data_IF_299899860813
#
_entry.id   IF_299899860813
#
_cell.length_a   1.000
_cell.length_b   1.000
_cell.length_c   1.000
_cell.angle_alpha   90.00
_cell.angle_beta   90.00
_cell.angle_gamma   90.00
#
_symmetry.space_group_name_H-M   'P 1'
#
loop_
_entity.id
_entity.type
_entity.pdbx_description
1 polymer ?
#
# COMPACT_ATOMS: atom_id res chain seq x y z
N UNK A 1 -9.92 -9.56 -36.17
CA UNK A 1 -9.43 -8.77 -35.07
C UNK A 1 -8.83 -9.55 -33.96
N UNK A 2 -7.73 -10.33 -33.87
CA UNK A 2 -7.08 -11.19 -32.73
C UNK A 2 -7.19 -10.65 -31.45
N UNK A 3 -8.20 -11.29 -30.59
CA UNK A 3 -8.41 -10.26 -29.32
C UNK A 3 -6.84 -10.42 -28.45
N UNK A 4 -6.58 -9.20 -27.98
CA UNK A 4 -5.46 -9.32 -26.89
C UNK A 4 -5.66 -10.11 -25.86
N UNK A 5 -4.60 -11.07 -25.54
CA UNK A 5 -4.68 -11.59 -24.16
C UNK A 5 -5.06 -10.90 -23.49
N UNK A 6 -5.88 -11.65 -21.98
CA UNK A 6 -6.02 -11.08 -20.82
C UNK A 6 -4.41 -10.29 -20.41
N UNK A 7 -3.35 -11.32 -20.62
CA UNK A 7 -2.21 -10.70 -19.96
C UNK A 7 -1.93 -9.34 -20.83
N UNK A 8 -1.82 -9.32 -21.98
CA UNK A 8 -1.50 -8.04 -22.78
C UNK A 8 -2.10 -6.54 -21.90
N UNK A 9 -3.87 -7.40 -21.70
CA UNK A 9 -4.21 -6.07 -21.20
C UNK A 9 -4.08 -5.53 -19.69
N UNK A 10 -3.59 -6.61 -18.79
CA UNK A 10 -3.30 -6.16 -17.89
C UNK A 10 -1.97 -5.50 -17.42
N UNK A 11 -1.20 -5.77 -18.37
CA UNK A 11 0.39 -5.67 -18.42
C UNK A 11 0.33 -3.81 -19.20
N UNK A 12 -0.59 -4.04 -20.21
CA UNK A 12 -0.83 -2.04 -20.66
C UNK A 12 -1.52 -1.31 -20.27
N UNK A 13 -1.83 -1.65 -18.32
CA UNK A 13 -2.27 -0.39 -17.81
C UNK A 13 -2.02 -0.64 -16.49
N UNK A 14 -0.96 -0.88 -15.62
CA UNK A 14 -0.74 -1.18 -14.43
C UNK A 14 -0.76 -0.03 -13.38
N UNK A 15 -1.14 0.76 -13.78
CA UNK A 15 -1.44 1.65 -12.64
C UNK A 15 -3.03 2.29 -12.33
N UNK A 16 -3.74 1.60 -13.31
CA UNK A 16 -5.16 1.12 -13.07
C UNK A 16 -5.35 -0.12 -12.45
N UNK A 17 -4.80 -0.98 -12.85
CA UNK A 17 -4.93 -2.08 -12.55
C UNK A 17 -4.61 -2.52 -10.94
N UNK A 18 -3.59 -1.77 -10.50
CA UNK A 18 -2.88 -1.61 -9.37
C UNK A 18 -4.02 -0.63 -8.21
N UNK A 19 -4.24 0.46 -8.99
CA UNK A 19 -5.48 1.00 -8.41
C UNK A 19 -6.73 0.66 -8.14
N UNK A 20 -7.24 -0.39 -9.09
CA UNK A 20 -8.72 -1.06 -8.92
C UNK A 20 -8.02 -2.31 -7.88
N UNK A 21 -7.23 -3.28 -7.20
CA UNK A 21 -7.02 -3.59 -6.79
C UNK A 21 -6.45 -3.06 -5.17
N UNK A 22 -5.61 -2.12 -5.44
CA UNK A 22 -5.93 -1.41 -4.07
C UNK A 22 -7.32 -0.52 -3.37
N UNK A 23 -8.07 -0.25 -4.23
CA UNK A 23 -9.72 -0.30 -4.16
C UNK A 23 -10.45 -1.29 -3.35
N UNK A 24 -10.46 -3.25 -4.08
CA UNK A 24 -10.56 -3.77 -3.63
C UNK A 24 -10.24 -4.15 -2.26
N UNK A 25 -8.78 -4.10 -2.31
CA UNK A 25 -8.11 -4.19 -0.77
C UNK A 25 -8.67 -2.81 0.46
N UNK A 26 -8.56 -2.11 -0.18
CA UNK A 26 -9.85 -0.82 0.78
C UNK A 26 -10.81 -0.79 1.21
N UNK A 27 -11.67 -1.79 0.43
CA UNK A 27 -12.74 -2.25 1.11
C UNK A 27 -13.05 -3.29 1.69
N UNK A 28 -12.25 -4.32 1.81
CA UNK A 28 -11.94 -5.65 1.86
C UNK A 28 -11.44 -4.85 3.77
N UNK A 29 -10.55 -3.91 3.87
CA UNK A 29 -9.55 -3.27 4.81
C UNK A 29 -10.88 -2.70 5.46
N UNK A 30 -11.39 -2.07 5.13
CA UNK A 30 -12.54 -1.09 5.60
C UNK A 30 -13.57 -2.24 6.53
N UNK A 31 -13.91 -2.79 5.85
CA UNK A 31 -15.04 -4.16 6.00
C UNK A 31 -14.45 -5.13 7.35
N UNK A 32 -13.22 -4.89 7.23
CA UNK A 32 -12.51 -5.91 8.41
C UNK A 32 -12.14 -4.98 9.88
N UNK A 33 -11.72 -4.18 9.52
CA UNK A 33 -12.44 -2.66 10.69
C UNK A 33 -13.30 -2.67 11.43
N UNK A 34 -14.21 -2.90 10.50
CA UNK A 34 -15.83 -2.44 10.60
C UNK A 34 -16.53 -3.83 11.75
N UNK A 35 -16.07 -4.86 11.40
CA UNK A 35 -16.16 -6.65 11.52
C UNK A 35 -15.61 -6.48 13.51
N UNK A 36 -14.53 -5.83 13.94
CA UNK A 36 -13.52 -5.84 14.66
C UNK A 36 -13.38 -7.01 15.14
N UNK A 37 -12.57 -8.15 14.21
CA UNK A 37 -12.85 -9.94 14.30
C UNK A 37 -11.76 -9.94 15.56
N UNK A 38 -12.08 -11.22 16.10
CA UNK A 38 -11.44 -11.65 17.22
C UNK A 38 -10.47 -12.59 16.52
N UNK A 39 -9.12 -12.09 16.41
CA UNK A 39 -8.11 -12.42 15.64
C UNK A 39 -6.85 -12.82 16.48
N UNK A 40 -7.31 -13.23 17.82
CA UNK A 40 -6.41 -13.90 18.80
C UNK A 40 -5.66 -14.91 18.24
N UNK A 41 -6.42 -15.97 17.54
CA UNK A 41 -5.17 -16.97 17.22
C UNK A 41 -4.05 -16.93 15.97
N UNK A 42 -4.11 -15.17 15.04
CA UNK A 42 -3.52 -14.67 14.70
C UNK A 42 -1.98 -14.00 15.35
N UNK A 43 -2.53 -14.32 16.27
CA UNK A 43 -0.92 -12.90 17.24
C UNK A 43 0.09 -13.50 16.91
N UNK A 44 0.36 -14.97 17.03
CA UNK A 44 1.89 -15.20 16.48
C UNK A 44 2.52 -14.87 14.96
N UNK A 45 1.69 -14.66 13.91
CA UNK A 45 1.73 -14.09 12.74
C UNK A 45 1.67 -12.60 12.97
N UNK A 46 1.02 -11.87 13.79
CA UNK A 46 1.22 -10.42 14.59
C UNK A 46 2.68 -10.28 14.60
N UNK A 47 3.10 -11.18 15.78
CA UNK A 47 4.36 -11.07 15.94
C UNK A 47 5.41 -10.83 15.38
N UNK A 48 5.65 -11.59 14.07
CA UNK A 48 6.71 -11.46 12.89
C UNK A 48 6.02 -10.41 12.66
N UNK A 49 5.55 -9.73 12.01
CA UNK A 49 5.25 -8.21 11.49
C UNK A 49 4.91 -7.14 12.72
N UNK A 50 5.58 -7.21 14.06
CA UNK A 50 5.35 -6.77 15.15
C UNK A 50 3.84 -5.99 15.01
N UNK A 51 3.03 -6.47 14.72
CA UNK A 51 1.59 -5.41 14.66
C UNK A 51 0.69 -6.13 15.70
N UNK A 52 -0.11 -5.33 16.00
CA UNK A 52 -1.50 -6.03 16.82
C UNK A 52 -2.34 -6.43 16.03
N UNK A 53 -2.92 -7.90 16.42
CA UNK A 53 -3.73 -8.67 15.40
C UNK A 53 -4.89 -8.20 14.71
N UNK A 54 -5.20 -6.99 15.40
CA UNK A 54 -6.29 -6.10 14.68
C UNK A 54 -5.79 -5.97 13.28
N UNK A 55 -4.85 -5.07 12.98
CA UNK A 55 -4.25 -4.50 12.04
C UNK A 55 -3.84 -5.30 10.84
N UNK A 56 -3.66 -6.65 11.52
CA UNK A 56 -2.99 -7.83 10.54
C UNK A 56 -3.95 -7.70 8.89
N UNK A 57 -4.98 -7.87 9.56
CA UNK A 57 -6.14 -7.81 7.95
C UNK A 57 -5.97 -6.43 7.34
N UNK A 58 -5.76 -5.49 7.54
CA UNK A 58 -5.58 -4.31 6.55
C UNK A 58 -4.57 -4.43 5.58
N UNK A 59 -2.82 -4.83 6.57
CA UNK A 59 -1.67 -4.87 5.81
C UNK A 59 -1.90 -5.90 5.12
N UNK A 60 -2.52 -7.28 4.93
CA UNK A 60 -2.36 -8.51 4.65
C UNK A 60 -3.70 -8.48 3.20
N UNK A 61 -4.21 -7.66 3.42
CA UNK A 61 -4.91 -7.16 1.86
C UNK A 61 -4.47 -6.45 0.90
N UNK A 62 -3.75 -5.65 1.66
CA UNK A 62 -3.36 -4.32 0.91
C UNK A 62 -1.97 -5.12 -0.05
N UNK A 63 -1.34 -5.78 0.83
CA UNK A 63 0.01 -6.77 0.60
C UNK A 63 -0.16 -7.68 -0.77
N UNK A 64 -1.59 -8.46 -0.35
CA UNK A 64 -1.91 -9.13 -1.24
C UNK A 64 -1.87 -8.37 -2.58
N UNK A 65 -3.00 -7.13 -2.67
CA UNK A 65 -3.20 -6.68 -3.62
C UNK A 65 -2.08 -6.33 -4.53
N UNK A 66 -1.46 -5.71 -3.50
CA UNK A 66 0.27 -5.32 -4.72
C UNK A 66 0.99 -6.59 -4.92
N UNK A 67 0.84 -7.50 -4.14
CA UNK A 67 1.63 -8.80 -4.72
C UNK A 67 0.83 -9.27 -5.75
N UNK A 68 -0.12 -9.31 -6.01
CA UNK A 68 -0.35 -9.75 -7.13
C UNK A 68 -0.70 -9.32 -8.31
N UNK A 69 -1.07 -7.97 -8.15
CA UNK A 69 -0.49 -6.57 -8.90
C UNK A 69 0.36 -6.82 -9.67
N UNK A 70 1.71 -7.41 -8.89
CA UNK A 70 3.02 -6.89 -9.07
C UNK A 70 3.45 -8.10 -10.18
N UNK A 71 2.93 -9.62 -9.51
CA UNK A 71 2.91 -10.63 -10.17
C UNK A 71 2.50 -10.82 -11.53
N UNK A 72 1.61 -10.16 -11.69
CA UNK A 72 0.75 -10.06 -12.73
C UNK A 72 1.47 -8.56 -13.80
N UNK A 73 1.78 -8.06 -13.39
CA UNK A 73 2.41 -6.75 -14.32
C UNK A 73 3.73 -7.01 -14.67
N UNK A 74 4.34 -7.48 -13.18
CA UNK A 74 5.59 -8.24 -14.25
C UNK A 74 6.01 -9.22 -14.57
N UNK A 75 5.09 -10.14 -14.88
CA UNK A 75 4.70 -11.59 -15.14
C UNK A 75 5.90 -12.74 -14.28
N UNK A 76 5.93 -12.34 -12.67
CA UNK A 76 6.37 -12.78 -12.08
C UNK A 76 5.97 -13.42 -11.24
N UNK A 77 5.71 -14.73 -10.76
CA UNK A 77 4.65 -15.15 -9.20
C UNK A 77 4.93 -15.04 -8.17
N UNK A 78 6.41 -15.33 -8.65
CA UNK A 78 7.76 -14.83 -7.42
C UNK A 78 7.33 -13.73 -6.45
N UNK A 79 7.11 -12.90 -7.12
CA UNK A 79 7.04 -11.22 -6.85
C UNK A 79 6.01 -11.07 -5.78
N UNK A 80 4.86 -12.10 -6.14
CA UNK A 80 3.51 -11.95 -5.28
C UNK A 80 3.62 -12.05 -3.34
N UNK A 81 4.57 -13.39 -3.11
CA UNK A 81 4.69 -13.42 -1.69
C UNK A 81 5.86 -12.48 -1.53
N UNK A 82 7.20 -11.86 -2.08
CA UNK A 82 7.97 -10.68 -1.64
C UNK A 82 6.96 -9.90 -1.29
N UNK A 83 6.51 -8.92 -2.42
CA UNK A 83 5.54 -7.83 -2.16
C UNK A 83 4.81 -7.69 -0.93
N UNK A 84 4.05 -8.99 -0.82
CA UNK A 84 3.16 -8.88 0.52
C UNK A 84 4.12 -8.87 1.48
N UNK A 85 5.29 -9.62 1.76
CA UNK A 85 6.09 -9.67 2.97
C UNK A 85 6.22 -8.46 3.32
N UNK A 86 6.85 -7.66 2.22
CA UNK A 86 7.51 -6.00 2.14
C UNK A 86 6.58 -5.24 2.20
N UNK A 87 5.25 -5.41 2.25
CA UNK A 87 4.21 -4.27 2.27
C UNK A 87 3.50 -4.60 4.15
N UNK A 88 3.20 -5.62 4.39
CA UNK A 88 3.11 -6.19 5.39
C UNK A 88 4.22 -4.94 6.72
N UNK A 89 5.52 -5.52 6.49
CA UNK A 89 6.43 -4.46 6.67
C UNK A 89 6.36 -3.17 6.63
N UNK A 90 5.82 -2.22 5.73
CA UNK A 90 5.80 -1.16 5.36
C UNK A 90 4.34 -0.33 6.34
N UNK A 91 3.42 -1.75 6.49
CA UNK A 91 2.55 -1.15 7.19
C UNK A 91 2.91 -1.08 9.00
N UNK A 92 3.15 -1.89 9.58
CA UNK A 92 3.97 -2.04 10.93
C UNK A 92 4.69 -1.22 10.58
N UNK A 93 5.37 -0.78 10.08
CA UNK A 93 6.60 0.54 10.15
C UNK A 93 5.93 1.85 10.25
N UNK A 94 4.49 1.95 8.81
CA UNK A 94 3.74 3.22 9.21
C UNK A 94 2.88 3.64 10.52
N UNK A 95 2.60 2.04 10.99
CA UNK A 95 2.03 2.20 12.89
C UNK A 95 2.68 2.83 13.68
N UNK A 96 3.77 1.76 13.70
CA UNK A 96 4.83 2.44 14.56
C UNK A 96 5.15 3.86 14.04
N UNK A 97 5.54 4.26 13.71
CA UNK A 97 5.44 5.73 13.07
C UNK A 97 5.01 6.41 13.62
N UNK A 98 3.10 6.14 13.46
CA UNK A 98 2.08 6.87 13.89
C UNK A 98 2.15 6.61 15.73
N UNK A 99 2.38 5.81 15.78
CA UNK A 99 2.27 5.72 17.57
C UNK A 99 3.20 6.31 18.11
N UNK A 100 4.84 6.30 17.81
CA UNK A 100 6.03 6.69 18.23
C UNK A 100 5.90 8.67 18.14
N UNK A 101 5.40 9.16 16.89
CA UNK A 101 5.16 10.55 17.41
C UNK A 101 3.91 11.15 18.10
N UNK A 102 2.43 10.29 18.03
CA UNK A 102 1.59 10.56 19.05
C UNK A 102 2.01 10.76 20.58
N UNK A 103 2.82 10.64 20.75
CA UNK A 103 3.41 11.19 22.30
C UNK A 103 2.28 11.67 22.95
N UNK A 104 2.17 12.75 22.68
CA UNK A 104 1.16 13.52 23.56
C UNK A 104 -1.06 13.51 22.21
N UNK A 105 -1.34 13.07 22.51
CA UNK A 105 -2.83 12.86 21.95
C UNK A 105 -3.41 14.31 21.93
N UNK A 106 -3.14 15.01 23.01
CA UNK A 106 -3.45 16.28 22.72
C UNK A 106 -2.98 17.47 22.24
N UNK A 107 -2.32 17.28 21.39
CA UNK A 107 -1.82 17.79 20.71
C UNK A 107 -1.39 18.49 18.98
N UNK A 108 -2.43 18.90 18.40
CA UNK A 108 -2.86 18.72 16.80
C UNK A 108 -1.25 18.69 16.05
N UNK A 109 -0.45 19.46 16.50
CA UNK A 109 0.95 19.76 15.63
C UNK A 109 1.16 17.84 15.38
N UNK A 110 1.46 17.69 16.59
CA UNK A 110 2.11 16.10 16.66
C UNK A 110 1.29 14.92 15.91
N UNK A 111 -0.19 15.13 16.28
CA UNK A 111 -0.66 14.48 15.35
C UNK A 111 -0.88 14.64 14.24
N UNK A 112 -0.76 15.25 13.06
CA UNK A 112 -1.03 15.69 12.09
C UNK A 112 0.39 15.59 11.49
N UNK A 113 2.03 15.66 12.39
CA UNK A 113 2.88 15.37 12.12
C UNK A 113 3.09 13.48 11.93
N UNK A 114 2.89 12.95 12.77
CA UNK A 114 2.94 11.64 12.96
C UNK A 114 2.00 11.22 11.87
N UNK A 115 0.71 11.52 10.99
CA UNK A 115 -0.34 11.22 10.30
C UNK A 115 0.39 11.22 9.00
N UNK A 116 1.43 12.29 8.84
CA UNK A 116 2.26 12.80 7.38
C UNK A 116 3.54 11.72 7.66
N UNK A 117 4.05 11.46 8.26
CA UNK A 117 4.83 11.05 8.44
C UNK A 117 4.67 9.32 8.17
N UNK A 118 3.30 8.83 9.08
CA UNK A 118 2.96 7.51 8.65
C UNK A 118 2.51 6.80 7.35
N UNK A 119 1.96 8.04 7.06
CA UNK A 119 1.80 8.04 5.31
C UNK A 119 2.77 7.93 4.29
N UNK A 120 3.21 8.97 4.78
CA UNK A 120 5.07 8.52 3.61
C UNK A 120 5.71 7.53 4.00
N UNK A 121 6.03 6.95 5.36
CA UNK A 121 6.88 5.76 5.31
C UNK A 121 6.21 4.49 4.71
N UNK A 122 4.99 4.34 5.18
CA UNK A 122 4.07 3.31 4.23
C UNK A 122 4.23 3.02 3.10
N UNK A 123 3.86 4.40 2.44
CA UNK A 123 3.97 4.43 1.12
C UNK A 123 5.49 4.36 0.01
N UNK A 124 6.25 4.90 0.61
CA UNK A 124 7.84 4.63 0.01
C UNK A 124 8.53 3.19 0.51
N UNK A 125 8.36 2.56 1.95
CA UNK A 125 8.56 1.45 1.61
C UNK A 125 7.73 0.15 0.91
N UNK A 126 5.81 0.62 0.70
CA UNK A 126 5.54 -0.26 -0.21
C UNK A 126 6.17 -0.16 -1.56
N UNK A 127 6.18 1.16 -2.46
CA UNK A 127 6.81 1.37 -3.74
C UNK A 127 8.60 0.92 -3.53
N UNK A 128 9.46 0.79 -2.19
CA UNK A 128 10.81 0.10 -2.53
C UNK A 128 10.45 -1.04 -2.51
N UNK A 129 9.18 -2.59 -1.62
CA UNK A 129 9.30 -3.53 -2.09
C UNK A 129 9.06 -4.02 -3.13
N UNK A 130 8.06 -3.04 -3.99
CA UNK A 130 7.34 -2.98 -5.77
C UNK A 130 9.04 -2.81 -6.47
N UNK A 131 10.05 -2.36 -6.26
CA UNK A 131 11.27 -1.84 -6.90
C UNK A 131 12.06 -2.91 -6.92
N UNK A 132 12.03 -4.14 -5.78
CA UNK A 132 12.99 -5.04 -5.50
C UNK A 132 12.39 -5.83 -6.97
N UNK A 133 11.16 -5.95 -7.33
CA UNK A 133 10.72 -6.76 -8.37
C UNK A 133 10.78 -5.86 -10.12
N UNK A 134 10.21 -4.73 -9.98
CA UNK A 134 10.43 -4.04 -11.06
C UNK A 134 10.94 -2.67 -11.04
N UNK A 135 12.69 -3.36 -11.40
CA UNK A 135 13.81 -2.16 -11.73
C UNK A 135 13.29 -0.73 -12.48
N UNK A 136 12.38 -0.67 -13.06
CA UNK A 136 11.59 0.55 -13.98
C UNK A 136 11.52 1.68 -12.66
N UNK A 137 10.82 0.71 -11.47
CA UNK A 137 10.81 2.02 -10.25
C UNK A 137 11.79 2.30 -9.46
N UNK A 138 12.94 1.91 -9.63
CA UNK A 138 14.13 1.81 -9.11
C UNK A 138 14.63 3.26 -9.61
N UNK A 139 14.20 3.71 -10.69
CA UNK A 139 14.60 5.15 -11.29
C UNK A 139 13.69 5.94 -11.93
N UNK A 140 13.45 6.90 -12.26
CA UNK A 140 14.22 7.69 -11.60
C UNK A 140 14.35 8.39 -10.13
N UNK A 141 14.23 8.87 -9.02
CA UNK A 141 14.22 8.90 -7.68
C UNK A 141 12.85 9.80 -7.21
N UNK A 142 12.62 10.70 -8.58
CA UNK A 142 10.95 11.31 -7.69
C UNK A 142 10.36 10.52 -8.00
N UNK A 143 10.16 9.40 -8.64
CA UNK A 143 8.98 7.98 -8.46
C UNK A 143 8.08 8.01 -6.82
N UNK A 144 9.79 7.81 -6.16
CA UNK A 144 9.48 7.34 -4.69
C UNK A 144 9.00 8.61 -3.83
N UNK A 145 9.53 9.69 -4.35
CA UNK A 145 9.21 10.83 -3.68
C UNK A 145 7.64 11.35 -3.62
N UNK A 146 7.07 11.08 -5.00
CA UNK A 146 6.01 11.14 -5.11
C UNK A 146 4.59 10.40 -4.59
N UNK A 147 5.61 9.09 -4.54
CA UNK A 147 4.64 7.81 -3.98
C UNK A 147 4.47 8.21 -2.58
N UNK A 148 5.94 8.68 -1.42
CA UNK A 148 5.58 9.55 -0.77
C UNK A 148 5.19 10.40 -0.15
N UNK A 149 5.01 11.52 -1.20
CA UNK A 149 4.24 12.48 -0.87
C UNK A 149 2.52 12.01 -0.79
N UNK A 150 2.16 11.54 -2.08
CA UNK A 150 0.75 11.37 -2.03
C UNK A 150 0.53 10.43 -0.83
N UNK A 151 0.91 9.41 -0.32
CA UNK A 151 1.49 8.75 0.98
C UNK A 151 1.00 9.85 1.86
N UNK A 152 1.79 10.64 2.41
CA UNK A 152 1.51 11.74 3.69
C UNK A 152 0.51 12.57 3.13
N UNK A 153 0.50 13.03 2.28
CA UNK A 153 -1.10 13.62 1.55
C UNK A 153 -2.18 13.08 2.42
N UNK A 154 -2.74 11.56 1.75
CA UNK A 154 -3.61 10.94 2.11
C UNK A 154 -3.52 10.67 3.63
N UNK A 155 -2.08 10.57 4.02
CA UNK A 155 -2.25 10.45 5.75
C UNK A 155 -2.76 11.20 6.84
N UNK A 156 -3.30 12.15 6.27
CA UNK A 156 -4.21 13.14 6.51
C UNK A 156 -5.37 12.86 7.03
N UNK A 157 -5.73 11.85 6.13
CA UNK A 157 -7.08 11.36 6.85
C UNK A 157 -7.10 10.14 7.94
N UNK A 158 -5.83 9.98 8.63
CA UNK A 158 -5.51 9.51 9.99
C UNK A 158 -6.02 10.32 10.81
N UNK A 159 -5.25 11.37 10.61
CA UNK A 159 -5.78 12.64 11.14
C UNK A 159 -6.93 13.29 11.51
N UNK A 160 -8.15 13.52 10.66
CA UNK A 160 -9.00 13.81 10.20
C UNK A 160 -10.16 12.66 11.03
N UNK A 161 -9.40 11.31 10.94
CA UNK A 161 -10.46 10.25 11.69
C UNK A 161 -10.08 10.26 13.13
N UNK A 162 -8.86 10.24 13.63
CA UNK A 162 -8.51 10.59 15.14
C UNK A 162 -9.21 11.45 15.58
N UNK A 163 -9.34 13.05 14.67
CA UNK A 163 -10.40 14.11 15.06
C UNK A 163 -11.91 13.51 15.16
N UNK A 164 -12.48 12.46 14.65
CA UNK A 164 -13.81 11.83 14.05
C UNK A 164 -14.73 13.09 13.17
N UNK A 165 -13.83 13.58 12.35
CA UNK A 165 -14.18 14.62 11.39
C UNK A 165 -14.63 13.74 10.36
N UNK A 166 -13.66 12.45 9.72
CA UNK A 166 -14.85 11.42 8.89
C UNK A 166 -14.53 9.89 9.89
N UNK A 167 -15.08 9.04 8.94
CA UNK A 167 -14.91 7.66 9.54
C UNK A 167 -13.18 7.21 9.04
N UNK A 168 -12.95 6.59 10.03
CA UNK A 168 -11.37 6.04 10.10
C UNK A 168 -11.29 4.79 9.03
N UNK A 169 -12.38 4.01 8.31
CA UNK A 169 -12.29 3.31 7.63
C UNK A 169 -12.03 4.01 5.77
N UNK A 170 -12.01 5.34 5.75
CA UNK A 170 -11.90 6.08 4.71
C UNK A 170 -10.54 6.47 4.28
N UNK A 171 -9.78 6.26 5.19
CA UNK A 171 -8.22 6.21 5.09
C UNK A 171 -7.90 5.35 4.18
N UNK A 172 -8.31 4.02 4.30
CA UNK A 172 -8.07 2.34 3.45
C UNK A 172 -9.06 2.69 2.14
N UNK A 173 -10.00 3.25 2.42
CA UNK A 173 -10.41 3.75 0.96
C UNK A 173 -10.06 4.88 -0.54
N UNK A 174 -9.28 5.10 0.15
CA UNK A 174 -8.06 6.48 -0.51
C UNK A 174 -6.70 6.40 -0.69
N UNK A 175 -6.58 5.92 0.44
CA UNK A 175 -5.10 6.15 0.44
C UNK A 175 -4.08 4.66 -0.34
N UNK A 176 -4.67 3.61 -0.06
CA UNK A 176 -4.59 2.32 -0.69
C UNK A 176 -4.57 2.24 -2.62
N UNK A 177 -5.94 2.48 -3.06
CA UNK A 177 -5.46 2.91 -4.43
C UNK A 177 -4.71 4.03 -5.00
N UNK A 178 -4.58 5.15 -4.05
CA UNK A 178 -4.03 6.01 -4.46
C UNK A 178 -2.00 6.04 -4.50
N UNK A 179 -1.64 5.15 -3.40
CA UNK A 179 -0.79 4.80 -3.57
C UNK A 179 -0.41 3.36 -4.38
N UNK A 180 -0.91 2.70 -4.57
CA UNK A 180 -1.05 1.91 -5.85
C UNK A 180 -0.89 2.01 -7.14
N UNK A 181 -1.51 3.02 -7.55
CA UNK A 181 -1.92 3.95 -8.62
C UNK A 181 -0.03 4.52 -9.08
N UNK A 182 -0.20 5.38 -8.42
CA UNK A 182 1.43 5.85 -7.91
C UNK A 182 2.59 5.02 -8.12
N UNK A 183 2.62 3.99 -7.41
CA UNK A 183 3.63 2.83 -8.46
C UNK A 183 3.49 2.73 -9.23
N UNK A 184 2.76 2.11 -10.30
CA UNK A 184 1.67 1.25 -10.81
C UNK A 184 2.16 2.26 -12.33
N UNK A 185 2.25 3.81 -11.82
CA UNK A 185 2.53 5.05 -12.97
C UNK A 185 4.27 4.78 -13.24
N UNK A 186 5.19 4.23 -12.51
CA UNK A 186 6.52 3.61 -12.68
C UNK A 186 6.11 2.66 -13.57
N UNK A 187 5.50 1.79 -13.88
CA UNK A 187 5.18 0.10 -14.37
C UNK A 187 5.83 0.51 -15.65
N UNK A 188 6.67 -0.54 -16.53
CA UNK A 188 6.73 -0.26 -18.35
C UNK A 188 5.13 -0.88 -18.33
N UNK A 189 4.88 -0.30 -19.71
CA UNK A 189 3.48 -0.81 -20.69
C UNK A 189 3.90 -1.77 -21.03
N UNK A 190 3.03 -2.84 -21.32
CA UNK A 190 3.16 -3.28 -22.30
C UNK A 190 3.08 -3.24 -23.61
N UNK A 191 4.21 -3.05 -24.43
CA UNK A 191 3.88 -2.46 -25.52
C UNK A 191 5.30 -1.36 -26.46
N UNK A 192 5.88 -0.87 -24.99
CA UNK A 192 7.53 -0.08 -25.26
C UNK A 192 8.80 -0.60 -25.68
N UNK A 193 7.93 -2.01 -26.36
CA UNK A 193 9.20 -2.47 -27.30
C UNK A 193 10.82 -2.88 -26.65
N UNK A 194 10.91 -2.42 -25.65
CA UNK A 194 12.57 -2.29 -24.28
C UNK A 194 12.85 -3.78 -24.44
N UNK A 195 13.74 -4.12 -24.60
CA UNK A 195 13.96 -5.45 -24.33
C UNK A 195 14.23 -5.52 -22.67
N UNK A 196 13.26 -6.43 -22.27
CA UNK A 196 12.92 -6.65 -20.53
C UNK A 196 15.08 -6.72 -20.57
N UNK A 197 15.51 -6.51 -19.52
CA UNK A 197 16.86 -6.91 -18.77
C UNK A 197 16.54 -8.06 -17.39
#
# INVERSE_FOLDING_TARGET
MPGASASQYLSSRPAEVLAALGLVSGLVSAWAWVQGFGLEPLRPLARVFLLDPGALPIGFAYGLAMGLGMAACARAWWAAPLVVVTTMYAWSAAIHTAVRLQRNTDDDLYLAAASLAAGAVGAALTHAGCALVAPGLRRPPWRIALTAALGAAFGMLFYLGQRKLIAEWVLFLVWQPAVAFAIGLGLPRGGDGSPSA
#
